data_IF_672067330359
#
_entry.id   IF_672067330359
#
_cell.length_a   1.000
_cell.length_b   1.000
_cell.length_c   1.000
_cell.angle_alpha   90.00
_cell.angle_beta   90.00
_cell.angle_gamma   90.00
#
_symmetry.space_group_name_H-M   'P 1'
#
loop_
_entity.id
_entity.type
_entity.pdbx_description
1 polymer ?
#
# COMPACT_ATOMS: atom_id res chain seq x y z
N UNK A 1 2.32 15.61 12.49
CA UNK A 1 2.44 14.37 12.60
C UNK A 1 2.71 13.74 13.70
N UNK A 2 2.60 14.58 14.97
CA UNK A 2 2.52 13.82 16.24
C UNK A 2 1.14 14.35 17.03
N UNK A 3 0.24 14.74 15.77
CA UNK A 3 -1.33 14.41 16.47
C UNK A 3 -1.53 13.19 15.75
N UNK A 4 -2.48 12.53 16.50
CA UNK A 4 -3.61 11.36 15.98
C UNK A 4 -3.44 11.37 14.64
N UNK A 5 -4.38 11.80 14.02
CA UNK A 5 -4.23 12.24 12.30
C UNK A 5 -3.37 12.37 12.03
N UNK A 6 -1.94 12.65 11.94
CA UNK A 6 -0.77 12.76 11.37
C UNK A 6 0.13 11.04 11.80
N UNK A 7 -0.49 10.76 12.97
CA UNK A 7 0.06 9.47 12.87
C UNK A 7 -0.60 8.03 11.98
N UNK A 8 -1.84 8.47 11.57
CA UNK A 8 -2.57 7.56 11.28
C UNK A 8 -1.69 7.97 9.18
N UNK A 9 -1.78 9.16 9.06
CA UNK A 9 -1.35 9.24 7.61
C UNK A 9 0.23 8.77 7.62
N UNK A 10 0.73 8.87 8.28
CA UNK A 10 2.50 8.50 8.72
C UNK A 10 2.67 6.82 8.61
N UNK A 11 1.41 6.53 9.74
CA UNK A 11 1.82 4.99 9.37
C UNK A 11 0.85 4.47 7.68
N UNK A 12 0.19 4.69 7.43
CA UNK A 12 -0.38 4.23 6.32
C UNK A 12 0.74 4.72 5.05
N UNK A 13 1.12 5.56 5.03
CA UNK A 13 2.22 5.96 4.20
C UNK A 13 3.40 5.20 4.19
N UNK A 14 3.67 4.91 5.31
CA UNK A 14 4.80 3.54 5.80
C UNK A 14 4.36 2.37 5.22
N UNK A 15 3.23 1.97 5.57
CA UNK A 15 2.26 0.65 4.59
C UNK A 15 3.01 0.86 3.08
N UNK A 16 2.62 1.96 2.57
CA UNK A 16 2.33 2.12 1.49
C UNK A 16 3.94 2.04 0.29
N UNK A 17 5.20 2.72 1.24
CA UNK A 17 6.31 2.63 0.82
C UNK A 17 7.26 0.82 0.76
N UNK A 18 6.72 -0.12 1.98
CA UNK A 18 5.99 -1.21 2.52
C UNK A 18 5.89 -2.07 1.02
N UNK A 19 4.79 -2.01 0.55
CA UNK A 19 4.37 -2.27 -0.57
C UNK A 19 5.20 -2.20 -1.63
N UNK A 20 5.42 -0.67 -1.73
CA UNK A 20 6.69 -0.46 -3.11
C UNK A 20 8.08 -1.67 -2.99
N UNK A 21 8.39 -1.30 -1.89
CA UNK A 21 9.62 -2.14 -1.57
C UNK A 21 9.21 -3.96 -1.99
N UNK A 22 8.40 -4.55 -1.77
CA UNK A 22 7.81 -5.63 -1.83
C UNK A 22 7.78 -5.95 -2.81
N UNK A 23 7.30 -5.27 -4.08
CA UNK A 23 6.70 -5.33 -5.17
C UNK A 23 8.09 -5.17 -6.27
N UNK A 24 9.12 -4.78 -5.52
CA UNK A 24 10.05 -4.72 -6.59
C UNK A 24 11.45 -5.42 -6.20
N UNK A 25 10.95 -6.03 -4.64
CA UNK A 25 12.04 -7.01 -4.55
C UNK A 25 11.48 -8.87 -5.12
N UNK A 26 9.85 -8.72 -4.82
CA UNK A 26 8.96 -9.91 -5.49
C UNK A 26 8.43 -9.37 -6.15
N UNK A 27 8.69 -8.98 -8.16
CA UNK A 27 7.74 -9.18 -8.86
C UNK A 27 6.44 -9.21 -8.80
N UNK A 28 6.29 -10.85 -8.55
CA UNK A 28 4.97 -11.70 -8.78
C UNK A 28 4.34 -11.51 -7.95
N UNK A 29 4.70 -11.18 -6.94
CA UNK A 29 3.67 -10.52 -5.39
C UNK A 29 2.18 -9.50 -5.68
N UNK A 30 1.18 -10.11 -5.57
CA UNK A 30 0.41 -9.20 -5.42
C UNK A 30 -0.33 -8.25 -4.18
N UNK A 31 -0.84 -6.92 -4.81
CA UNK A 31 -1.48 -6.09 -3.72
C UNK A 31 -2.61 -6.67 -3.16
N UNK A 32 -2.76 -6.91 -1.68
CA UNK A 32 -3.72 -6.94 -1.25
C UNK A 32 -4.63 -5.34 -0.18
N UNK A 33 -4.45 -5.52 0.49
CA UNK A 33 -4.73 -4.05 1.26
C UNK A 33 -3.74 -3.89 2.46
N UNK A 34 -3.94 -2.51 2.68
CA UNK A 34 -2.64 -1.59 3.85
C UNK A 34 -3.04 -0.89 4.71
N UNK A 35 -3.94 -0.91 5.43
CA UNK A 35 -4.46 0.17 6.28
C UNK A 35 -3.54 0.36 7.42
N UNK A 36 -3.84 1.68 7.94
CA UNK A 36 -3.24 1.40 9.36
C UNK A 36 -4.00 1.10 10.49
N UNK A 37 -3.09 0.77 11.60
CA UNK A 37 -3.92 0.03 13.16
C UNK A 37 -3.23 0.89 14.27
N UNK A 38 -3.67 0.68 15.06
CA UNK A 38 -3.60 1.59 16.08
C UNK A 38 -2.11 1.80 16.78
N UNK A 39 -1.50 0.37 16.51
CA UNK A 39 0.34 0.76 16.92
C UNK A 39 0.66 0.10 16.03
N UNK A 40 0.61 0.50 14.72
CA UNK A 40 1.50 0.33 13.46
C UNK A 40 0.45 0.23 12.23
N UNK A 41 1.29 -0.60 11.37
CA UNK A 41 0.71 -0.86 9.65
C UNK A 41 0.63 -2.38 9.60
N UNK A 42 0.34 -2.91 8.45
CA UNK A 42 0.56 -3.76 7.74
C UNK A 42 0.17 -3.80 6.47
N UNK A 43 0.31 -4.84 5.44
CA UNK A 43 -0.31 -5.01 4.44
C UNK A 43 -0.17 -6.50 4.00
N UNK A 44 -1.41 -6.80 3.21
CA UNK A 44 -1.18 -8.05 2.67
C UNK A 44 -1.32 -8.33 1.39
N UNK A 45 0.03 -9.63 1.49
CA UNK A 45 0.08 -9.62 0.01
C UNK A 45 -0.04 -11.43 -0.04
N UNK A 46 -0.33 -11.45 -1.67
CA UNK A 46 -0.73 -12.64 -2.30
C UNK A 46 1.27 -13.16 -2.55
N UNK A 47 1.83 -14.05 -2.26
CA UNK A 47 2.88 -14.35 -2.31
C UNK A 47 3.01 -16.12 -2.78
N UNK A 48 3.91 -16.38 -3.71
CA UNK A 48 3.61 -17.81 -3.84
C UNK A 48 4.73 -18.43 -2.86
N UNK A 49 5.66 -17.96 -2.22
CA UNK A 49 5.76 -18.82 -0.72
C UNK A 49 5.86 -17.84 0.33
N UNK A 50 5.56 -18.18 1.06
CA UNK A 50 5.83 -17.22 2.73
C UNK A 50 6.66 -16.41 2.65
N UNK A 51 6.86 -14.97 3.23
CA UNK A 51 8.11 -14.52 3.64
C UNK A 51 8.59 -15.20 4.80
N UNK A 52 10.19 -15.41 4.81
CA UNK A 52 11.09 -15.94 5.64
C UNK A 52 11.94 -14.44 6.92
N UNK A 53 12.36 -14.45 7.58
CA UNK A 53 12.88 -13.61 8.47
C UNK A 53 14.19 -12.99 7.86
N UNK A 54 14.70 -13.32 6.70
CA UNK A 54 15.38 -12.59 6.09
C UNK A 54 14.80 -12.26 4.86
N UNK A 55 13.52 -12.56 4.33
CA UNK A 55 13.00 -11.91 3.19
C UNK A 55 12.62 -10.07 4.14
N UNK A 56 11.85 -10.58 5.42
CA UNK A 56 11.66 -9.19 6.29
C UNK A 56 12.59 -8.34 6.33
N UNK A 57 14.42 -8.96 6.60
CA UNK A 57 14.93 -7.68 7.34
C UNK A 57 15.09 -6.95 5.62
N UNK A 58 15.33 -7.69 3.99
CA UNK A 58 15.67 -7.20 2.88
C UNK A 58 14.53 -5.87 2.80
N UNK A 59 13.54 -6.54 2.82
CA UNK A 59 12.08 -5.16 2.83
C UNK A 59 12.43 -4.11 3.66
N UNK A 60 12.48 -4.41 4.54
CA UNK A 60 13.05 -3.31 5.52
C UNK A 60 14.33 -2.44 5.11
N UNK A 61 15.06 -2.92 4.89
CA UNK A 61 15.87 -2.60 4.38
C UNK A 61 15.95 -1.57 3.17
N UNK A 62 15.13 -2.30 2.04
CA UNK A 62 14.78 -1.61 1.17
C UNK A 62 13.88 -0.45 0.97
N UNK A 63 12.41 -0.39 1.99
CA UNK A 63 11.96 0.31 3.09
C UNK A 63 13.02 1.73 2.78
N UNK A 64 13.79 1.51 3.94
CA UNK A 64 14.60 2.57 4.65
C UNK A 64 15.28 3.33 3.20
N UNK A 65 16.11 2.41 2.13
CA UNK A 65 16.62 3.09 0.83
C UNK A 65 15.81 4.08 0.01
N UNK A 66 14.12 3.78 0.01
CA UNK A 66 13.17 4.51 -0.75
C UNK A 66 12.64 5.61 0.32
N UNK A 67 12.62 5.22 1.58
CA UNK A 67 12.86 6.57 2.42
C UNK A 67 13.50 7.64 1.96
N UNK A 68 15.15 7.31 1.32
CA UNK A 68 16.22 8.47 1.00
C UNK A 68 16.49 8.32 -0.22
N UNK A 69 14.96 8.44 -1.15
CA UNK A 69 14.56 8.50 -2.40
C UNK A 69 14.37 9.89 -2.68
N UNK A 70 13.45 10.23 -1.63
CA UNK A 70 12.64 11.69 -1.64
C UNK A 70 11.34 11.57 -2.84
N UNK A 71 10.96 10.60 -2.65
CA UNK A 71 10.01 10.13 -3.75
C UNK A 71 8.48 10.97 -3.31
N UNK A 72 7.83 11.76 -4.36
CA UNK A 72 6.73 12.63 -3.95
C UNK A 72 5.43 11.69 -4.09
N UNK A 73 4.53 11.85 -3.28
CA UNK A 73 3.58 11.26 -3.32
C UNK A 73 2.45 12.19 -4.19
N UNK A 74 1.86 11.41 -4.97
CA UNK A 74 0.87 12.06 -5.64
C UNK A 74 -0.56 11.56 -5.93
N UNK A 75 -1.49 12.04 -5.38
CA UNK A 75 -3.25 11.47 -5.64
C UNK A 75 -3.47 11.88 -7.24
N UNK A 76 -4.00 10.99 -7.91
CA UNK A 76 -4.84 11.15 -8.81
C UNK A 76 -5.69 10.40 -9.17
N UNK A 77 -7.43 11.32 -9.40
CA UNK A 77 -8.74 11.00 -9.42
C UNK A 77 -8.49 9.88 -10.74
N UNK A 78 -9.51 8.93 -10.55
CA UNK A 78 -9.32 8.05 -11.63
C UNK A 78 -11.02 7.56 -12.54
N UNK A 79 -11.01 7.38 -13.12
CA UNK A 79 -12.42 6.89 -13.37
C UNK A 79 -12.22 4.84 -13.32
N UNK A 80 -13.51 4.40 -12.97
CA UNK A 80 -13.69 2.73 -13.02
C UNK A 80 -12.76 2.14 -14.19
N UNK A 81 -13.41 2.57 -15.20
CA UNK A 81 -12.42 2.50 -16.40
C UNK A 81 -10.93 2.51 -16.58
N UNK A 82 -10.71 3.47 -16.04
CA UNK A 82 -8.92 3.79 -15.82
C UNK A 82 -8.23 3.13 -14.91
N UNK A 83 -9.07 3.05 -13.58
CA UNK A 83 -8.60 2.10 -12.69
C UNK A 83 -8.11 0.43 -12.97
N UNK A 84 -9.17 0.06 -13.70
CA UNK A 84 -9.14 -1.59 -14.20
C UNK A 84 -8.26 -1.81 -14.96
N UNK A 85 -8.05 -0.56 -16.09
CA UNK A 85 -6.49 -0.78 -16.73
C UNK A 85 -5.54 -0.85 -16.02
N UNK A 86 -5.26 0.44 -15.55
CA UNK A 86 -4.38 0.99 -14.37
C UNK A 86 -3.72 -0.41 -13.23
N UNK A 87 -4.72 -1.03 -12.80
CA UNK A 87 -4.85 -2.07 -11.78
C UNK A 87 -4.69 -3.74 -12.14
N UNK A 88 -4.72 -3.95 -14.07
CA UNK A 88 -5.14 -5.04 -14.66
C UNK A 88 -4.31 -6.31 -13.99
N UNK A 89 -2.98 -6.21 -13.50
CA UNK A 89 -2.61 -7.19 -13.13
C UNK A 89 -2.45 -6.90 -11.64
N UNK A 90 -3.01 -6.91 -11.05
CA UNK A 90 -3.54 -6.92 -9.47
C UNK A 90 -4.87 -6.82 -9.00
N UNK A 91 -5.13 -8.49 -9.07
CA UNK A 91 -6.40 -9.38 -9.39
C UNK A 91 -7.41 -8.74 -8.09
N UNK A 92 -6.63 -8.47 -6.75
CA UNK A 92 -7.81 -8.20 -5.41
C UNK A 92 -7.92 -6.92 -5.46
N UNK A 93 -6.97 -5.81 -6.38
CA UNK A 93 -7.62 -4.33 -6.59
C UNK A 93 -8.25 -4.29 -7.45
N UNK A 94 -8.61 -5.11 -8.80
CA UNK A 94 -9.48 -5.30 -9.35
C UNK A 94 -10.97 -6.01 -8.63
N UNK A 95 -10.88 -6.53 -7.69
CA UNK A 95 -12.53 -7.05 -6.86
C UNK A 95 -12.61 -5.75 -6.48
N UNK A 96 -11.44 -4.96 -5.32
CA UNK A 96 -12.36 -3.65 -4.53
C UNK A 96 -12.62 -2.38 -5.63
N UNK A 97 -12.21 -2.51 -6.76
CA UNK A 97 -12.56 -1.92 -7.55
C UNK A 97 -14.34 -1.79 -8.28
N UNK A 98 -14.71 -3.60 -8.18
CA UNK A 98 -16.08 -4.06 -8.37
C UNK A 98 -16.94 -3.95 -7.28
N UNK A 99 -16.59 -3.61 -6.22
CA UNK A 99 -17.45 -3.36 -5.46
C UNK A 99 -18.62 -2.25 -4.95
N UNK A 100 -19.68 -2.35 -4.93
CA UNK A 100 -20.67 -1.33 -4.26
C UNK A 100 -20.54 -1.01 -3.42
N UNK A 101 -20.76 0.90 -3.34
CA UNK A 101 -20.84 1.27 -2.26
C UNK A 101 -20.80 0.67 -0.73
N UNK A 102 -21.98 0.16 -0.91
CA UNK A 102 -22.87 -0.63 0.20
C UNK A 102 -21.72 -2.00 0.74
N UNK A 103 -20.99 -2.48 -0.33
CA UNK A 103 -20.19 -3.34 0.08
C UNK A 103 -18.12 -3.20 0.94
N UNK A 104 -18.28 -1.40 0.47
CA UNK A 104 -16.94 -1.17 1.04
C UNK A 104 -17.09 -1.06 2.60
N UNK A 105 -15.55 -1.67 2.97
CA UNK A 105 -15.74 -1.79 4.68
C UNK A 105 -15.82 -0.64 5.12
N UNK A 106 -16.28 -0.14 5.70
CA UNK A 106 -15.96 0.71 6.92
C UNK A 106 -14.53 1.73 7.59
N UNK A 107 -13.87 2.40 6.69
CA UNK A 107 -12.41 2.99 7.33
C UNK A 107 -11.68 2.08 5.84
N UNK A 108 -12.02 1.71 4.71
CA UNK A 108 -11.38 0.97 3.79
C UNK A 108 -10.42 2.41 3.38
N UNK A 109 -8.81 1.94 2.84
CA UNK A 109 -7.86 3.25 2.46
C UNK A 109 -7.69 2.95 0.94
N UNK A 110 -8.23 1.80 0.21
CA UNK A 110 -8.46 1.33 -1.04
C UNK A 110 -9.23 2.26 -2.17
N UNK A 111 -10.53 2.01 -1.91
CA UNK A 111 -11.44 2.70 -2.31
C UNK A 111 -12.55 3.64 -1.44
N UNK A 112 -13.27 4.90 -2.06
CA UNK A 112 -14.46 5.43 -1.34
C UNK A 112 -15.57 5.13 -1.96
N UNK A 113 -16.60 5.53 -1.39
CA UNK A 113 -17.96 5.21 -1.91
C UNK A 113 -17.93 6.81 -2.88
N UNK A 114 -17.12 8.05 -3.10
CA UNK A 114 -17.17 9.32 -3.76
C UNK A 114 -16.43 9.12 -4.98
N UNK A 115 -15.42 8.09 -5.09
CA UNK A 115 -14.93 7.74 -6.36
C UNK A 115 -13.68 7.44 -5.84
N UNK A 116 -12.69 6.46 -7.27
CA UNK A 116 -11.61 5.97 -7.12
C UNK A 116 -10.43 6.50 -8.02
N UNK A 117 -9.20 6.49 -6.82
CA UNK A 117 -8.03 7.55 -6.93
C UNK A 117 -6.64 6.36 -7.03
N UNK A 118 -6.23 6.54 -7.33
CA UNK A 118 -4.33 5.99 -7.12
C UNK A 118 -3.38 6.99 -6.44
N UNK A 119 -2.68 6.46 -5.81
CA UNK A 119 -1.28 7.40 -5.34
C UNK A 119 -0.37 6.89 -6.60
N UNK A 120 0.75 7.85 -7.02
CA UNK A 120 2.35 7.39 -7.54
C UNK A 120 3.41 7.74 -6.47
N UNK A 121 3.77 7.28 -6.64
CA UNK A 121 5.70 7.40 -6.03
C UNK A 121 6.04 8.30 -7.13
N UNK A 122 6.33 9.10 -7.27
CA UNK A 122 7.43 9.93 -8.17
C UNK A 122 8.43 10.45 -7.60
N UNK A 123 9.45 9.76 -8.51
CA UNK A 123 10.84 10.32 -8.56
C UNK A 123 10.98 11.71 -8.58
N UNK A 124 12.76 12.24 -8.26
CA UNK A 124 12.94 13.62 -8.00
C UNK A 124 12.90 14.40 -9.61
N UNK A 125 13.23 12.87 -11.05
CA UNK A 125 12.85 13.31 -12.16
C UNK A 125 11.57 13.39 -12.67
N UNK A 126 10.88 13.26 -12.14
CA UNK A 126 9.39 13.44 -12.59
C UNK A 126 8.72 11.99 -12.92
N UNK A 127 9.39 10.96 -12.92
CA UNK A 127 9.14 9.21 -13.53
C UNK A 127 8.24 8.92 -12.14
N UNK A 128 7.27 8.13 -12.50
CA UNK A 128 6.74 7.56 -11.79
C UNK A 128 7.66 6.05 -11.14
N UNK A 129 7.35 5.75 -10.11
CA UNK A 129 8.39 4.78 -9.36
C UNK A 129 7.56 3.82 -9.47
N UNK A 130 6.79 3.97 -8.48
CA UNK A 130 5.28 2.85 -8.59
C UNK A 130 4.11 3.50 -8.27
N UNK A 131 3.27 2.80 -8.35
CA UNK A 131 1.44 3.10 -8.03
C UNK A 131 0.71 2.16 -7.57
N UNK A 132 -0.09 2.53 -6.70
CA UNK A 132 -1.20 1.23 -6.44
C UNK A 132 -2.42 2.47 -6.30
N UNK A 133 -3.49 1.11 -5.88
CA UNK A 133 -5.14 1.79 -5.52
C UNK A 133 -5.53 2.26 -4.05
N UNK A 134 -5.35 3.99 -3.88
CA UNK A 134 -5.52 4.16 -2.62
C UNK A 134 -6.62 5.50 -2.86
N UNK A 135 -7.36 5.48 -1.38
CA UNK A 135 -7.89 7.20 -1.15
C UNK A 135 -7.32 7.85 -0.81
N UNK A 136 -5.70 7.25 -0.32
CA UNK A 136 -4.89 7.93 1.08
C UNK A 136 -6.05 8.59 2.14
N UNK A 137 -5.36 9.41 3.05
CA UNK A 137 -4.29 10.16 2.82
C UNK A 137 -2.92 9.81 3.20
N UNK A 138 -1.98 10.58 2.29
CA UNK A 138 -0.19 9.97 1.87
C UNK A 138 0.28 11.61 2.70
N UNK A 139 1.17 11.35 3.36
CA UNK A 139 2.83 12.27 3.20
C UNK A 139 2.90 12.53 1.90
N UNK A 140 3.13 14.09 1.95
CA UNK A 140 3.61 14.92 0.27
C UNK A 140 5.01 14.23 -0.19
N UNK A 141 5.87 13.32 0.73
CA UNK A 141 7.14 12.71 0.53
C UNK A 141 7.39 11.61 1.17
N UNK A 142 8.03 10.62 0.61
CA UNK A 142 8.65 9.57 1.17
C UNK A 142 9.72 10.04 2.40
N UNK A 143 10.57 10.84 2.05
CA UNK A 143 11.43 11.22 3.33
C UNK A 143 11.06 11.26 5.29
N UNK A 144 9.43 12.02 4.63
CA UNK A 144 8.62 12.21 5.95
C UNK A 144 8.21 11.49 6.47
N UNK A 145 8.29 9.98 6.41
CA UNK A 145 8.02 8.82 6.72
C UNK A 145 9.12 8.17 8.04
N UNK A 146 10.84 8.92 7.34
CA UNK A 146 11.46 8.60 8.61
C UNK A 146 12.11 6.90 7.80
N UNK A 147 12.88 7.30 9.01
CA UNK A 147 13.83 5.98 9.44
C UNK A 147 13.13 4.96 10.75
N UNK A 148 12.65 5.54 11.59
CA UNK A 148 12.58 5.32 12.69
C UNK A 148 11.26 4.18 12.45
N UNK A 149 11.33 3.02 12.26
CA UNK A 149 9.88 1.89 11.71
C UNK A 149 10.93 0.52 12.03
N UNK A 150 10.09 -0.61 12.45
CA UNK A 150 10.52 -1.74 11.65
C UNK A 150 9.62 -2.95 11.44
N UNK A 151 9.74 -3.93 10.47
CA UNK A 151 8.96 -4.88 10.33
C UNK A 151 9.06 -6.06 11.58
N UNK A 152 8.35 -6.70 12.01
CA UNK A 152 8.51 -7.68 13.24
C UNK A 152 8.20 -9.21 12.57
N UNK A 153 6.98 -8.82 12.19
CA UNK A 153 6.90 -10.30 11.35
C UNK A 153 5.64 -10.48 9.86
N UNK A 154 5.99 -11.60 9.51
CA UNK A 154 4.67 -11.85 8.58
C UNK A 154 3.78 -13.23 9.59
N UNK A 155 2.61 -13.29 8.73
CA UNK A 155 1.73 -14.31 9.55
C UNK A 155 0.74 -14.26 8.27
N UNK A 156 0.13 -15.24 8.20
CA UNK A 156 -0.81 -16.01 7.01
C UNK A 156 -2.47 -15.46 7.35
N UNK A 157 -2.52 -14.54 6.21
CA UNK A 157 -3.92 -14.13 6.22
C UNK A 157 -5.17 -14.88 5.70
N UNK A 158 -6.13 -14.10 5.70
CA UNK A 158 -7.23 -14.55 4.84
C UNK A 158 -7.88 -13.45 4.12
N UNK A 159 -8.26 -13.38 2.69
CA UNK A 159 -8.81 -12.42 2.07
C UNK A 159 -9.86 -12.03 2.20
N UNK A 160 -10.19 -10.66 2.65
CA UNK A 160 -11.50 -10.20 3.28
C UNK A 160 -12.01 -10.88 4.50
N UNK A 161 -11.04 -11.95 4.94
CA UNK A 161 -11.77 -12.86 6.43
C UNK A 161 -12.58 -14.15 5.95
N UNK A 162 -12.67 -14.59 4.88
CA UNK A 162 -12.78 -15.11 4.27
C UNK A 162 -12.02 -16.97 4.15
N UNK A 163 -11.97 -17.88 5.24
CA UNK A 163 -11.42 -18.89 5.54
C UNK A 163 -11.13 -19.62 4.28
N UNK A 164 -12.42 -19.38 2.98
CA UNK A 164 -11.80 -19.86 1.72
C UNK A 164 -11.43 -19.37 0.74
N UNK A 165 -10.42 -17.88 1.09
CA UNK A 165 -9.61 -16.81 -0.18
C UNK A 165 -8.60 -17.14 1.08
N UNK A 166 -7.85 -18.35 0.50
CA UNK A 166 -6.23 -18.20 1.02
C UNK A 166 -5.01 -17.10 0.33
#
# INVERSE_FOLDING_TARGET
IQSPAGLEILRHSTAHVMAQAVQELFPDSKLGIGPYITDGFYFDFDVAEPFIPEDIRRIEKRMKELVGKSQRFRRVEVTEAEAIELMKNEPYKLELIGLKSEDVAEGSVEVSPDGLSVYENINPDGSVAWMDLCRGPHLPNTRQVGKNFSLLRSAAAYWRGNENNK
#
